data_IF_545008225882
#
_entry.id   IF_545008225882
#
_cell.length_a   1.000
_cell.length_b   1.000
_cell.length_c   1.000
_cell.angle_alpha   90.00
_cell.angle_beta   90.00
_cell.angle_gamma   90.00
#
_symmetry.space_group_name_H-M   'P 1'
#
loop_
_entity.id
_entity.type
_entity.pdbx_description
1 polymer ?
#
# COMPACT_ATOMS: atom_id res chain seq x y z
N UNK A 1 -7.34 -12.84 -10.45
CA UNK A 1 -7.70 -13.76 -9.54
C UNK A 1 -8.94 -13.71 -9.46
N UNK A 2 -9.64 -12.51 -9.30
CA UNK A 2 -10.82 -12.47 -9.07
C UNK A 2 -11.76 -11.93 -7.72
N UNK A 3 -12.85 -11.78 -7.58
CA UNK A 3 -13.19 -11.14 -5.81
C UNK A 3 -12.50 -12.29 -5.31
N UNK A 4 -13.64 -13.27 -5.42
CA UNK A 4 -13.63 -14.53 -4.49
C UNK A 4 -12.40 -14.99 -3.75
N UNK A 5 -11.41 -14.92 -4.78
CA UNK A 5 -10.13 -15.51 -4.46
C UNK A 5 -9.43 -14.53 -3.80
N UNK A 6 -9.56 -13.18 -4.16
CA UNK A 6 -9.09 -11.90 -3.51
C UNK A 6 -9.74 -12.37 -1.86
N UNK A 7 -11.08 -12.62 -1.57
CA UNK A 7 -11.98 -12.45 0.02
C UNK A 7 -11.08 -13.79 0.61
N UNK A 8 -11.01 -14.53 -0.28
CA UNK A 8 -10.48 -15.91 0.30
C UNK A 8 -9.22 -15.87 0.87
N UNK A 9 -8.11 -15.60 0.10
CA UNK A 9 -6.81 -15.32 0.72
C UNK A 9 -6.67 -14.09 1.65
N UNK A 10 -8.13 -13.34 1.48
CA UNK A 10 -8.17 -11.70 2.96
C UNK A 10 -8.02 -12.71 4.16
N UNK A 11 -8.82 -13.80 3.96
CA UNK A 11 -9.47 -14.73 5.38
C UNK A 11 -8.30 -15.14 5.64
N UNK A 12 -7.24 -15.83 4.61
CA UNK A 12 -5.89 -16.34 5.36
C UNK A 12 -4.65 -15.14 5.97
N UNK A 13 -4.98 -13.92 5.17
CA UNK A 13 -4.17 -13.09 5.83
C UNK A 13 -3.93 -12.92 7.16
N UNK A 14 -3.13 -12.37 7.65
CA UNK A 14 -2.85 -12.75 9.34
C UNK A 14 -2.77 -11.11 9.48
N UNK A 15 -2.38 -10.01 8.63
CA UNK A 15 -2.94 -8.24 8.55
C UNK A 15 -4.16 -7.98 8.63
N UNK A 16 -4.48 -6.32 8.51
CA UNK A 16 -5.33 -6.05 8.25
C UNK A 16 -5.08 -5.52 6.77
N UNK A 17 -6.65 -5.97 5.83
CA UNK A 17 -6.83 -5.39 4.10
C UNK A 17 -7.63 -3.79 4.54
N UNK A 18 -6.75 -3.18 4.15
CA UNK A 18 -7.72 -2.11 4.51
C UNK A 18 -7.32 -1.08 3.27
N UNK A 19 -8.65 -0.65 2.97
CA UNK A 19 -8.69 0.55 1.86
C UNK A 19 -10.49 0.98 1.39
N UNK A 20 -9.85 2.29 1.86
CA UNK A 20 -11.10 3.43 1.59
C UNK A 20 -11.95 3.57 -0.03
N UNK A 21 -11.65 3.08 -1.00
CA UNK A 21 -11.88 3.94 -2.07
C UNK A 21 -12.97 2.50 -2.76
N UNK A 22 -12.82 1.40 -1.83
CA UNK A 22 -12.95 0.11 -2.57
C UNK A 22 -14.65 -0.09 -2.12
N UNK A 23 -15.89 0.30 -2.93
CA UNK A 23 -17.15 0.41 -2.41
C UNK A 23 -17.94 -0.62 -3.84
N UNK A 24 -18.95 -1.27 -2.99
CA UNK A 24 -20.17 -2.27 -3.79
C UNK A 24 -21.25 -1.14 -4.56
N UNK A 25 -20.86 -1.60 -5.70
CA UNK A 25 -21.57 -0.36 -7.23
C UNK A 25 -22.63 -1.37 -7.46
N UNK A 26 -22.93 -2.27 -6.94
CA UNK A 26 -24.19 -3.16 -7.52
C UNK A 26 -25.49 -3.01 -6.65
N UNK A 27 -26.84 -2.07 -7.97
CA UNK A 27 -27.80 -1.51 -7.16
C UNK A 27 -28.92 -2.34 -6.91
N UNK A 28 -28.62 -3.50 -6.77
CA UNK A 28 -29.58 -4.70 -6.60
C UNK A 28 -28.95 -5.27 -4.81
N UNK A 29 -27.20 -4.77 -4.13
CA UNK A 29 -26.66 -5.26 -3.35
C UNK A 29 -27.81 -4.11 -2.04
N UNK A 30 -28.17 -4.90 -0.92
CA UNK A 30 -28.27 -4.06 0.34
C UNK A 30 -27.26 -3.31 1.02
N UNK A 31 -26.40 -3.45 0.45
CA UNK A 31 -24.61 -2.30 0.74
C UNK A 31 -24.21 -2.10 -0.31
N UNK A 32 -25.37 -1.53 -1.11
CA UNK A 32 -24.68 -0.63 -2.45
C UNK A 32 -24.18 1.00 -1.51
N UNK A 33 -23.33 1.67 -2.29
CA UNK A 33 -22.49 2.13 -2.00
C UNK A 33 -21.59 2.50 -0.77
N UNK A 34 -21.76 1.37 -0.04
CA UNK A 34 -20.51 0.90 1.25
C UNK A 34 -19.57 0.56 1.08
N UNK A 35 -18.56 1.01 1.51
CA UNK A 35 -17.44 0.04 1.80
C UNK A 35 -17.43 -1.42 1.32
N UNK A 36 -16.46 -1.98 1.13
CA UNK A 36 -16.06 -3.17 1.47
C UNK A 36 -15.45 -3.54 2.45
N UNK A 37 -14.11 -2.50 2.30
CA UNK A 37 -12.85 -3.30 3.54
C UNK A 37 -12.75 -2.01 4.47
N UNK A 38 -12.77 -2.55 5.73
CA UNK A 38 -11.76 -0.40 6.21
C UNK A 38 -11.33 0.24 5.97
N UNK A 39 -11.59 1.15 6.38
CA UNK A 39 -11.41 2.68 5.37
C UNK A 39 -9.44 2.25 5.59
N UNK A 40 -9.55 2.54 6.77
CA UNK A 40 -7.43 2.72 7.92
C UNK A 40 -7.81 1.57 8.92
N UNK A 41 -6.77 1.49 9.45
CA UNK A 41 -6.37 1.00 10.70
C UNK A 41 -5.81 2.07 11.69
N UNK A 42 -5.51 1.85 13.31
CA UNK A 42 -5.27 2.40 14.10
C UNK A 42 -3.88 1.96 14.64
N UNK A 43 -2.92 2.44 14.76
CA UNK A 43 -1.85 1.33 15.54
C UNK A 43 -1.02 2.05 16.28
N UNK A 44 -0.84 1.55 17.54
CA UNK A 44 -0.45 2.60 18.59
C UNK A 44 1.58 2.18 18.87
N UNK A 45 2.14 2.57 18.68
CA UNK A 45 3.54 2.14 18.37
C UNK A 45 4.64 3.05 19.21
N UNK A 46 5.13 2.85 20.24
CA UNK A 46 6.21 3.77 20.84
C UNK A 46 5.50 5.11 21.47
N UNK A 47 4.10 4.59 21.98
CA UNK A 47 3.27 6.13 22.70
C UNK A 47 2.62 6.38 21.96
N UNK A 48 2.80 6.64 20.51
CA UNK A 48 2.19 7.09 19.46
C UNK A 48 1.17 6.50 18.55
N UNK A 49 0.27 7.06 18.46
CA UNK A 49 -0.89 6.76 17.94
C UNK A 49 -1.37 6.91 16.06
N UNK A 50 -1.25 6.11 15.58
CA UNK A 50 -0.53 6.20 13.96
C UNK A 50 -1.69 5.99 13.29
N UNK A 51 -2.57 6.78 12.51
CA UNK A 51 -4.01 6.48 11.96
C UNK A 51 -3.20 6.01 10.47
N UNK A 52 -3.47 4.54 9.64
CA UNK A 52 -3.46 4.61 8.35
C UNK A 52 -4.29 4.01 7.94
N UNK A 53 -4.34 5.08 6.35
CA UNK A 53 -5.59 5.10 5.35
C UNK A 53 -5.45 4.05 4.45
N UNK A 54 -6.09 2.94 3.68
CA UNK A 54 -5.75 2.63 2.67
C UNK A 54 -6.37 2.85 1.14
N UNK A 55 -6.20 2.85 0.68
CA UNK A 55 -6.08 3.76 -1.22
C UNK A 55 -5.64 2.73 -2.03
N UNK A 56 -6.85 2.18 -2.70
CA UNK A 56 -6.02 0.93 -3.86
C UNK A 56 -6.28 1.62 -5.24
N UNK A 57 -5.75 1.04 -6.07
CA UNK A 57 -5.24 1.57 -7.19
C UNK A 57 -7.00 2.27 -8.22
N UNK A 58 -7.34 3.47 -8.68
CA UNK A 58 -8.60 3.88 -8.64
C UNK A 58 -8.79 3.31 -10.24
N UNK A 59 -8.31 2.79 -11.38
CA UNK A 59 -8.34 2.38 -12.67
C UNK A 59 -8.33 1.04 -12.23
N UNK A 60 -8.34 0.29 -11.25
CA UNK A 60 -8.64 -1.03 -11.12
C UNK A 60 -9.34 -1.69 -12.60
N UNK A 61 -10.72 -1.77 -12.28
CA UNK A 61 -11.26 -2.21 -13.14
C UNK A 61 -11.47 -1.67 -14.70
N UNK A 62 -10.87 -0.68 -14.94
CA UNK A 62 -10.46 -0.74 -16.41
C UNK A 62 -9.37 -1.13 -16.65
N UNK A 63 -7.86 -1.66 -16.19
CA UNK A 63 -6.40 -2.07 -16.20
C UNK A 63 -6.70 -3.37 -16.09
N UNK A 64 -7.96 -4.41 -15.87
CA UNK A 64 -8.41 -5.81 -15.60
C UNK A 64 -9.31 -6.04 -16.39
N UNK A 65 -9.89 -7.37 -16.78
CA UNK A 65 -11.03 -7.69 -16.98
C UNK A 65 -12.37 -7.45 -16.17
N UNK A 66 -13.42 -7.01 -16.31
CA UNK A 66 -14.35 -6.65 -15.89
C UNK A 66 -14.78 -7.79 -14.83
N UNK A 67 -15.10 -8.93 -15.50
CA UNK A 67 -15.38 -10.11 -14.36
C UNK A 67 -14.32 -10.18 -13.52
N UNK A 68 -13.45 -9.68 -13.06
CA UNK A 68 -12.40 -9.83 -11.67
C UNK A 68 -13.23 -8.39 -10.92
N UNK A 69 -13.58 -7.77 -10.89
CA UNK A 69 -14.25 -6.55 -10.10
C UNK A 69 -15.89 -5.69 -10.18
N UNK A 70 -16.43 -6.53 -10.83
CA UNK A 70 -17.88 -6.75 -11.37
C UNK A 70 -18.73 -6.47 -10.09
N UNK A 71 -19.60 -5.03 -9.55
CA UNK A 71 -19.85 -4.67 -8.97
C UNK A 71 -19.33 -4.21 -7.60
N UNK A 72 -18.03 -3.52 -7.97
CA UNK A 72 -17.17 -3.02 -7.24
C UNK A 72 -16.61 -1.73 -7.79
N UNK A 73 -17.15 -0.66 -7.40
CA UNK A 73 -16.37 0.60 -7.43
C UNK A 73 -14.73 0.90 -6.76
N UNK A 74 -13.94 1.81 -7.80
CA UNK A 74 -12.32 1.99 -7.25
C UNK A 74 -12.13 3.46 -6.92
N UNK A 75 -12.95 4.06 -7.67
CA UNK A 75 -12.83 5.44 -8.29
C UNK A 75 -12.06 6.45 -6.85
N UNK A 76 -11.31 7.67 -7.44
CA UNK A 76 -11.09 8.90 -6.78
C UNK A 76 -11.96 9.09 -5.54
N UNK A 77 -11.69 9.13 -4.28
CA UNK A 77 -13.26 9.24 -3.09
C UNK A 77 -12.13 10.66 -2.56
N UNK A 78 -11.92 11.62 -3.04
CA UNK A 78 -11.09 12.40 -1.76
C UNK A 78 -11.69 13.13 -0.99
N UNK A 79 -13.41 13.32 -0.84
CA UNK A 79 -14.09 13.56 -0.05
C UNK A 79 -14.21 12.43 1.25
N UNK A 80 -14.59 11.31 0.97
CA UNK A 80 -14.05 10.51 1.84
C UNK A 80 -13.20 10.19 2.36
N UNK A 81 -12.00 10.38 1.77
CA UNK A 81 -10.38 10.15 1.99
C UNK A 81 -10.27 11.70 2.92
N UNK A 82 -10.27 12.93 2.91
CA UNK A 82 -10.52 13.63 3.90
C UNK A 82 -11.69 13.99 5.02
N UNK A 83 -12.75 12.89 4.95
CA UNK A 83 -13.36 12.65 5.66
C UNK A 83 -12.71 11.76 7.39
N UNK A 84 -11.93 10.64 6.51
CA UNK A 84 -11.02 9.87 6.98
C UNK A 84 -10.42 10.54 8.01
N UNK A 85 -9.44 11.64 7.18
CA UNK A 85 -8.59 12.45 8.05
C UNK A 85 -9.12 13.06 8.95
N UNK A 86 -9.93 13.74 8.73
CA UNK A 86 -11.14 14.41 9.72
C UNK A 86 -10.93 13.62 11.38
N UNK A 87 -11.54 12.27 10.68
CA UNK A 87 -11.93 11.62 12.01
C UNK A 87 -11.15 11.30 12.85
N UNK A 88 -9.95 10.79 11.74
CA UNK A 88 -8.33 10.12 12.91
C UNK A 88 -8.23 11.39 13.50
N UNK A 89 -7.56 13.08 12.90
CA UNK A 89 -7.09 13.93 13.52
C UNK A 89 -8.43 14.66 15.15
N UNK A 90 -9.63 14.70 14.73
CA UNK A 90 -10.48 14.81 15.74
C UNK A 90 -11.38 14.32 16.53
N UNK A 91 -11.36 13.09 16.21
CA UNK A 91 -12.29 12.20 16.96
C UNK A 91 -11.19 10.55 17.69
N UNK A 92 -10.58 10.30 16.73
CA UNK A 92 -9.56 9.18 16.95
C UNK A 92 -8.24 9.72 17.59
N UNK A 93 -8.25 11.11 17.74
CA UNK A 93 -6.66 11.64 18.37
C UNK A 93 -5.68 10.96 17.68
N UNK A 94 -5.30 10.49 16.29
CA UNK A 94 -3.76 10.31 16.29
C UNK A 94 -2.91 11.34 15.98
N UNK A 95 -1.84 10.99 15.83
CA UNK A 95 -0.55 11.87 16.26
C UNK A 95 -0.30 12.10 14.76
N UNK A 96 -0.23 10.57 13.98
CA UNK A 96 0.09 10.95 12.49
C UNK A 96 -0.91 10.25 11.61
N UNK A 97 -1.48 10.73 10.41
CA UNK A 97 -1.55 10.19 9.02
C UNK A 97 -0.86 9.59 8.07
N UNK A 98 -1.64 8.59 7.70
CA UNK A 98 -0.60 8.33 6.96
C UNK A 98 -1.25 7.45 5.87
N UNK A 99 -1.28 7.70 4.76
CA UNK A 99 -2.01 7.33 3.42
C UNK A 99 -0.91 5.83 2.91
N UNK A 100 -1.64 5.07 2.68
CA UNK A 100 -1.14 3.46 2.13
C UNK A 100 -1.44 3.50 0.67
N UNK A 101 -1.14 4.00 -0.16
CA UNK A 101 -1.60 4.37 -1.48
C UNK A 101 -0.85 3.47 -2.63
N UNK A 102 -1.68 2.68 -3.45
CA UNK A 102 -2.22 2.01 -4.82
C UNK A 102 -2.07 3.30 -5.71
N UNK A 103 -2.69 4.30 -5.80
CA UNK A 103 -2.34 5.84 -6.93
C UNK A 103 -1.87 5.68 -7.64
N UNK A 104 -0.47 5.49 -7.34
CA UNK A 104 0.58 5.93 -8.25
C UNK A 104 1.53 7.34 -8.32
N UNK A 105 2.27 7.98 -8.13
CA UNK A 105 3.39 8.88 -7.96
C UNK A 105 2.71 9.93 -7.97
N UNK A 106 2.32 10.61 -9.51
CA UNK A 106 1.49 11.63 -10.31
C UNK A 106 0.13 11.64 -9.68
N UNK A 107 -0.71 10.98 -9.27
CA UNK A 107 -2.08 11.01 -8.86
C UNK A 107 -1.76 10.94 -7.16
N UNK A 108 -0.87 10.77 -6.55
CA UNK A 108 -0.14 11.21 -4.74
C UNK A 108 -0.02 12.31 -4.85
N UNK A 109 0.68 12.99 -6.00
CA UNK A 109 0.67 14.60 -6.39
C UNK A 109 -0.48 15.19 -5.86
N UNK A 110 -1.24 14.82 -6.76
CA UNK A 110 -2.52 15.07 -6.99
C UNK A 110 -3.19 15.46 -5.56
N UNK A 111 -3.72 13.90 -5.11
CA UNK A 111 -3.59 13.80 -3.98
C UNK A 111 -3.44 15.01 -2.44
N UNK A 112 -2.34 14.84 -2.42
CA UNK A 112 -1.42 16.04 -1.41
C UNK A 112 -1.65 17.07 -2.02
N UNK A 113 -1.84 17.77 -2.97
CA UNK A 113 -2.51 19.03 -2.91
C UNK A 113 -3.57 19.56 -2.72
N UNK A 114 -4.53 18.34 -2.67
CA UNK A 114 -6.39 18.28 -2.14
C UNK A 114 -6.75 17.86 -0.96
N UNK A 115 -5.61 17.49 -0.10
CA UNK A 115 -6.22 16.84 1.36
C UNK A 115 -5.14 17.20 2.03
N UNK A 116 -6.17 17.78 3.14
CA UNK A 116 -5.28 18.43 4.17
C UNK A 116 -5.18 17.27 5.93
N UNK A 117 -4.30 17.61 6.42
CA UNK A 117 -3.93 16.73 7.54
C UNK A 117 -3.22 15.60 7.24
N UNK A 118 -2.70 15.05 6.30
CA UNK A 118 -2.38 13.56 5.49
C UNK A 118 -0.81 14.38 5.96
N UNK A 119 0.30 13.52 6.83
CA UNK A 119 1.43 14.07 7.23
C UNK A 119 2.33 12.68 5.93
N UNK A 120 2.28 11.36 5.84
CA UNK A 120 2.89 10.93 4.96
C UNK A 120 2.35 10.32 3.86
N UNK A 121 2.71 9.96 2.96
CA UNK A 121 2.04 8.92 1.30
C UNK A 121 3.02 7.67 1.24
N UNK A 122 2.77 6.38 1.01
CA UNK A 122 3.66 5.41 0.86
C UNK A 122 3.00 5.39 -0.20
N UNK A 123 3.44 5.35 -1.29
CA UNK A 123 3.27 5.10 -2.67
C UNK A 123 3.47 4.33 -3.39
N UNK A 124 2.73 2.94 -4.05
CA UNK A 124 2.93 2.41 -4.87
C UNK A 124 2.81 2.43 -6.35
N UNK A 125 2.55 1.67 -7.07
CA UNK A 125 2.19 1.15 -8.39
C UNK A 125 2.89 1.93 -9.70
N UNK A 126 3.82 3.19 -9.42
CA UNK A 126 4.48 3.12 -10.42
C UNK A 126 6.10 2.57 -10.46
N UNK A 127 6.04 2.20 -9.88
CA UNK A 127 7.68 1.28 -9.15
C UNK A 127 9.01 2.17 -9.65
N UNK A 128 8.86 3.12 -9.90
CA UNK A 128 10.13 4.04 -9.76
C UNK A 128 10.62 4.53 -8.07
N UNK A 129 11.68 3.90 -7.60
CA UNK A 129 12.35 4.29 -6.34
C UNK A 129 12.78 6.01 -6.47
N UNK A 130 12.19 6.00 -5.05
CA UNK A 130 12.71 7.59 -4.74
C UNK A 130 13.92 7.83 -3.52
N UNK A 131 15.14 7.98 -3.88
CA UNK A 131 16.37 7.80 -2.48
C UNK A 131 15.91 8.75 -1.66
N UNK A 132 15.22 10.42 -2.03
CA UNK A 132 14.63 11.10 -1.10
C UNK A 132 12.93 11.07 -1.52
N UNK A 133 12.28 11.48 -0.27
CA UNK A 133 11.16 11.51 0.29
C UNK A 133 11.31 13.11 -0.66
N UNK A 134 9.95 13.39 -1.57
CA UNK A 134 9.07 14.35 -2.05
C UNK A 134 8.26 14.70 -1.21
N UNK A 135 8.52 16.37 -0.91
CA UNK A 135 7.21 16.89 -0.58
C UNK A 135 6.61 17.96 -1.41
N UNK A 136 5.01 17.74 -0.54
CA UNK A 136 4.34 18.56 -1.78
C UNK A 136 3.53 18.85 -0.50
N UNK A 137 3.32 20.20 -0.59
CA UNK A 137 2.49 21.11 0.68
C UNK A 137 2.77 20.60 2.26
N UNK A 138 2.19 19.82 2.95
CA UNK A 138 2.49 19.05 4.01
C UNK A 138 2.81 17.74 3.92
N UNK A 139 2.27 16.78 3.28
CA UNK A 139 2.32 16.22 2.85
C UNK A 139 4.03 15.28 2.38
N UNK A 140 4.59 14.67 2.96
CA UNK A 140 5.85 13.68 2.76
C UNK A 140 5.50 11.99 2.00
N UNK A 141 5.63 12.20 0.15
CA UNK A 141 5.36 11.47 -0.31
C UNK A 141 7.07 10.43 -0.03
N UNK A 142 6.68 9.03 0.07
CA UNK A 142 8.18 7.76 -0.17
C UNK A 142 7.68 7.05 -1.37
N UNK A 143 8.82 6.47 -1.93
CA UNK A 143 8.35 5.45 -2.68
C UNK A 143 9.72 4.62 -2.88
N UNK A 144 9.08 3.13 -2.11
CA UNK A 144 10.11 2.18 -2.05
C UNK A 144 10.46 1.18 -3.46
N UNK A 145 10.06 1.34 -4.91
CA UNK A 145 10.40 0.91 -5.82
C UNK A 145 9.23 -0.24 -6.13
N UNK A 146 10.04 -1.47 -6.41
CA UNK A 146 9.29 -2.91 -6.79
C UNK A 146 9.96 -3.82 -6.60
N UNK A 147 9.21 -4.93 -6.73
CA UNK A 147 10.52 -6.24 -6.93
C UNK A 147 10.98 -6.89 -5.31
N UNK A 148 10.59 -6.17 -4.23
CA UNK A 148 12.00 -6.42 -3.27
C UNK A 148 12.90 -5.65 -3.02
N UNK A 149 13.76 -4.35 -4.24
CA UNK A 149 14.46 -4.27 -4.57
C UNK A 149 15.18 -3.22 -3.12
N UNK A 150 14.28 -2.68 -2.92
CA UNK A 150 14.33 -1.33 -1.52
C UNK A 150 13.65 -2.14 -0.31
N UNK A 151 13.67 -1.57 0.83
CA UNK A 151 12.96 -1.07 1.80
C UNK A 151 13.03 0.30 1.97
N UNK A 152 11.83 0.74 2.29
CA UNK A 152 11.84 1.68 2.90
C UNK A 152 11.64 2.10 4.62
N UNK A 153 13.00 2.72 5.28
CA UNK A 153 12.87 2.90 6.68
C UNK A 153 12.54 4.51 6.81
N UNK A 154 11.54 4.72 7.33
CA UNK A 154 10.92 6.05 8.17
C UNK A 154 11.29 5.81 9.31
N UNK A 155 12.00 6.56 9.95
CA UNK A 155 12.29 6.83 11.40
C UNK A 155 11.98 7.85 11.74
N UNK A 156 10.67 8.20 12.47
CA UNK A 156 9.82 8.97 13.30
C UNK A 156 10.23 9.98 14.57
N UNK A 157 10.70 10.89 15.00
CA UNK A 157 10.98 11.52 15.75
C UNK A 157 9.75 12.05 16.67
N UNK A 158 9.58 11.74 17.91
CA UNK A 158 8.62 12.12 18.62
C UNK A 158 8.73 12.95 19.84
N UNK A 159 8.16 13.71 20.08
CA UNK A 159 8.28 15.19 21.20
C UNK A 159 6.65 15.35 21.73
N UNK A 160 6.26 15.21 22.93
CA UNK A 160 5.02 15.48 23.82
C UNK A 160 3.73 14.82 23.07
N UNK A 161 3.85 13.89 22.52
CA UNK A 161 3.01 12.91 21.62
C UNK A 161 2.33 13.49 20.30
N UNK A 162 3.42 14.08 19.45
CA UNK A 162 3.78 14.76 18.29
C UNK A 162 4.80 14.06 17.50
N UNK A 163 4.78 14.08 16.07
CA UNK A 163 5.70 14.00 14.92
C UNK A 163 6.60 15.24 15.25
N UNK A 164 7.72 15.65 15.72
CA UNK A 164 8.39 16.57 15.33
C UNK A 164 9.27 16.69 14.61
N UNK A 165 9.86 15.75 13.55
CA UNK A 165 10.42 15.50 12.83
C UNK A 165 10.80 13.86 12.17
N UNK A 166 10.96 13.50 11.03
CA UNK A 166 11.37 12.20 10.69
C UNK A 166 13.20 12.34 10.07
N UNK A 167 13.25 10.92 9.54
CA UNK A 167 14.52 10.45 9.00
C UNK A 167 14.29 9.22 7.81
N UNK A 168 14.44 9.48 6.74
CA UNK A 168 14.37 8.67 5.86
C UNK A 168 15.43 7.93 5.41
N UNK A 169 15.82 6.21 4.85
CA UNK A 169 16.87 5.46 4.12
C UNK A 169 15.69 4.71 3.24
N UNK A 170 16.50 4.89 2.29
CA UNK A 170 15.84 3.56 0.60
C UNK A 170 17.22 2.53 0.75
N UNK A 171 16.98 1.48 1.43
CA UNK A 171 17.94 0.39 2.27
C UNK A 171 17.60 -0.51 0.73
N UNK A 172 18.90 -0.84 -0.16
CA UNK A 172 18.95 -1.34 -1.35
C UNK A 172 18.83 -3.03 -0.26
N UNK A 173 17.97 -4.42 -0.68
CA UNK A 173 17.97 -5.48 -0.77
C UNK A 173 19.03 -6.38 -1.89
N UNK A 174 20.25 -5.88 -1.38
CA UNK A 174 21.18 -7.15 -1.89
C UNK A 174 21.60 -7.98 -1.27
N UNK A 175 21.39 -9.43 -1.64
CA UNK A 175 21.60 -10.51 -1.77
C UNK A 175 22.79 -11.32 -1.40
N UNK A 176 23.97 -10.33 -2.08
CA UNK A 176 25.40 -10.32 -1.70
C UNK A 176 25.74 -10.42 -0.43
N UNK A 177 25.02 -9.24 0.01
CA UNK A 177 25.09 -8.55 1.47
C UNK A 177 24.33 -8.76 2.45
N UNK A 178 22.89 -9.11 2.49
CA UNK A 178 22.53 -10.04 3.22
C UNK A 178 22.20 -11.26 3.27
N UNK A 179 22.22 -11.93 4.09
CA UNK A 179 22.09 -13.56 4.24
C UNK A 179 20.37 -13.75 4.03
N UNK A 180 20.10 -14.86 3.36
CA UNK A 180 18.41 -15.34 3.56
C UNK A 180 18.22 -15.88 4.50
N UNK A 181 17.12 -15.58 5.11
CA UNK A 181 16.58 -16.06 6.20
C UNK A 181 16.00 -17.53 5.80
N UNK A 182 16.14 -18.89 6.62
CA UNK A 182 16.77 -19.87 6.19
C UNK A 182 15.22 -20.54 5.89
N UNK A 183 14.14 -20.13 7.01
CA UNK A 183 12.56 -20.50 6.67
C UNK A 183 12.13 -19.93 5.88
N UNK A 184 12.09 -18.47 5.44
CA UNK A 184 11.83 -18.08 4.10
C UNK A 184 12.84 -19.02 2.90
N UNK A 185 13.78 -19.38 3.13
CA UNK A 185 14.36 -19.65 1.70
C UNK A 185 13.70 -21.11 1.66
N UNK A 186 13.54 -22.03 2.78
CA UNK A 186 12.63 -23.53 2.72
C UNK A 186 11.30 -22.94 2.37
N UNK A 187 10.67 -22.23 2.74
CA UNK A 187 8.85 -22.33 2.52
C UNK A 187 9.08 -22.07 0.96
N UNK A 188 9.52 -21.08 -0.03
CA UNK A 188 9.95 -20.63 -1.39
C UNK A 188 10.24 -22.45 -1.64
N UNK A 189 11.40 -22.72 -1.53
CA UNK A 189 11.99 -23.43 -2.04
C UNK A 189 10.79 -24.65 -2.29
N UNK A 190 9.84 -24.90 -1.20
CA UNK A 190 9.11 -25.96 -0.98
C UNK A 190 7.81 -25.45 -2.23
N UNK A 191 7.49 -24.21 -2.49
CA UNK A 191 6.62 -23.82 -3.41
C UNK A 191 6.82 -23.68 -4.59
N UNK A 192 8.19 -24.06 -4.78
CA UNK A 192 8.71 -23.65 -6.33
C UNK A 192 9.14 -25.09 -6.71
N UNK A 193 9.24 -25.94 -5.88
CA UNK A 193 9.53 -27.46 -6.12
C UNK A 193 8.68 -28.28 -7.08
N UNK A 194 7.97 -28.08 -7.07
CA UNK A 194 6.79 -28.99 -7.70
C UNK A 194 6.96 -28.59 -9.67
N UNK A 195 7.59 -27.30 -9.84
CA UNK A 195 7.51 -26.68 -11.21
C UNK A 195 9.68 -26.59 -11.22
N UNK A 196 10.04 -27.04 -10.57
CA UNK A 196 11.37 -26.67 -10.94
C UNK A 196 12.24 -27.27 -12.20
N UNK A 197 11.68 -28.28 -13.28
CA UNK A 197 11.46 -28.60 -14.14
C UNK A 197 11.14 -27.89 -15.41
N UNK A 198 10.50 -26.84 -14.86
CA UNK A 198 9.65 -26.02 -16.06
C UNK A 198 10.15 -24.36 -15.87
N UNK A 199 10.54 -24.03 -14.38
CA UNK A 199 11.06 -23.10 -14.41
C UNK A 199 12.90 -22.99 -14.49
N UNK A 200 13.30 -23.85 -14.55
CA UNK A 200 14.55 -24.11 -15.16
C UNK A 200 14.97 -24.86 -16.19
N UNK A 201 14.01 -24.61 -17.40
CA UNK A 201 13.83 -24.96 -18.53
C UNK A 201 14.59 -24.00 -19.34
N UNK A 202 16.11 -24.32 -19.98
CA UNK A 202 16.19 -23.58 -20.77
C UNK A 202 15.87 -23.17 -21.94
N UNK A 203 14.95 -21.95 -22.23
CA UNK A 203 13.85 -21.97 -23.62
C UNK A 203 15.19 -21.16 -24.94
N UNK A 204 15.80 -20.50 -24.16
CA UNK A 204 16.76 -20.02 -25.34
C UNK A 204 18.25 -19.06 -23.95
N UNK A 205 19.05 -18.01 -25.13
CA UNK A 205 20.31 -17.42 -24.57
C UNK A 205 20.28 -16.32 -25.20
N UNK A 206 20.92 -15.12 -24.42
CA UNK A 206 21.08 -13.67 -24.57
C UNK A 206 22.33 -13.86 -25.09
N UNK A 207 23.26 -13.00 -25.89
CA UNK A 207 24.55 -12.07 -25.57
C UNK A 207 24.44 -11.42 -24.70
N UNK A 208 25.09 -11.69 -23.65
CA UNK A 208 25.23 -10.48 -22.45
C UNK A 208 25.79 -9.12 -23.18
N UNK A 209 25.17 -8.01 -22.24
CA UNK A 209 25.81 -6.98 -22.33
C UNK A 209 26.89 -6.45 -21.63
#
# INVERSE_FOLDING_TARGET
YGKERVMELIKMFKGEFISQNVIDNDPFSDEFEEVIFPPYTIKEIGGVKIGIIGQSFPFTSTANPKRFTEGWSFGLRHESLQEYVNELRKEKKVDTVIVLSHDGFSVDQELAKKIKGVDFILSGHTHGPSPKPIIVNDAVILISGSHGKFISRLDLEIKDKKVSGYSFKLIPVASNLVPADKKGEELVAKWYKPYDKELGEVLGTTKGT
#
